data_IF_350218919713
#
_entry.id   IF_350218919713
#
_cell.length_a   1.000
_cell.length_b   1.000
_cell.length_c   1.000
_cell.angle_alpha   90.00
_cell.angle_beta   90.00
_cell.angle_gamma   90.00
#
_symmetry.space_group_name_H-M   'P 1'
#
loop_
_entity.id
_entity.type
_entity.pdbx_description
1 polymer ?
#
# COMPACT_ATOMS: atom_id res chain seq x y z
N UNK A 1 -14.76 2.53 23.83
CA UNK A 1 -13.10 2.56 24.46
C UNK A 1 -12.76 2.23 23.12
N UNK A 2 -11.88 3.30 22.73
CA UNK A 2 -10.91 3.23 21.51
C UNK A 2 -9.60 2.23 21.96
N UNK A 3 -9.57 1.90 20.64
CA UNK A 3 -8.29 0.75 20.65
C UNK A 3 -7.46 1.30 19.64
N UNK A 4 -5.83 1.25 20.16
CA UNK A 4 -5.15 2.39 19.48
C UNK A 4 -4.00 1.01 18.61
N UNK A 5 -4.04 -0.38 19.37
CA UNK A 5 -3.72 -1.39 19.02
C UNK A 5 -3.91 -1.68 17.68
N UNK A 6 -2.67 -2.21 16.48
CA UNK A 6 -2.89 -3.06 15.20
C UNK A 6 -4.18 -4.31 15.35
N UNK A 7 -4.89 -4.40 14.44
CA UNK A 7 -5.66 -5.57 14.34
C UNK A 7 -5.01 -6.24 13.72
N UNK A 8 -5.08 -7.71 14.68
CA UNK A 8 -4.62 -9.13 14.05
C UNK A 8 -4.46 -9.53 12.62
N UNK A 9 -5.46 -9.35 12.30
CA UNK A 9 -5.75 -9.10 10.44
C UNK A 9 -4.94 -8.35 9.73
N UNK A 10 -4.21 -7.43 10.27
CA UNK A 10 -3.47 -6.32 9.51
C UNK A 10 -1.75 -6.78 9.79
N UNK A 11 -1.74 -7.44 10.96
CA UNK A 11 -0.20 -7.83 11.15
C UNK A 11 0.56 -8.20 10.04
N UNK A 12 0.29 -9.28 9.49
CA UNK A 12 0.97 -9.84 8.31
C UNK A 12 1.03 -8.80 7.54
N UNK A 13 0.39 -7.97 6.84
CA UNK A 13 0.62 -6.74 6.41
C UNK A 13 1.47 -5.92 6.54
N UNK A 14 1.75 -5.44 7.63
CA UNK A 14 2.55 -4.59 8.75
C UNK A 14 3.78 -5.21 8.72
N UNK A 15 4.03 -6.43 8.58
CA UNK A 15 5.38 -7.22 8.96
C UNK A 15 5.71 -7.38 7.41
N UNK A 16 4.72 -7.99 6.20
CA UNK A 16 5.08 -7.89 5.34
C UNK A 16 5.83 -6.13 4.37
N UNK A 17 4.91 -5.60 4.13
CA UNK A 17 5.45 -3.95 4.39
C UNK A 17 6.68 -3.39 4.93
N UNK A 18 6.62 -4.19 6.16
CA UNK A 18 8.17 -3.43 6.94
C UNK A 18 9.25 -4.24 6.44
N UNK A 19 9.02 -5.59 5.74
CA UNK A 19 9.90 -6.17 5.05
C UNK A 19 10.78 -5.70 3.75
N UNK A 20 9.56 -5.18 3.01
CA UNK A 20 9.50 -4.07 2.08
C UNK A 20 10.57 -3.25 2.69
N UNK A 21 10.01 -2.36 3.22
CA UNK A 21 11.16 -1.55 3.77
C UNK A 21 11.90 -1.34 3.81
N UNK A 22 12.58 -2.27 4.74
CA UNK A 22 13.80 -2.61 4.95
C UNK A 22 14.82 -3.27 4.15
N UNK A 23 14.13 -3.97 3.15
CA UNK A 23 15.22 -4.69 2.11
C UNK A 23 15.47 -4.22 0.77
N UNK A 24 14.35 -3.25 0.94
CA UNK A 24 14.15 -2.50 -0.90
C UNK A 24 14.29 -1.38 -0.60
N UNK A 25 13.62 -0.29 0.11
CA UNK A 25 13.49 0.84 0.30
C UNK A 25 14.66 1.54 0.99
N UNK A 26 14.75 1.02 1.98
CA UNK A 26 16.32 1.11 2.71
C UNK A 26 17.41 1.04 1.73
N UNK A 27 17.63 -0.23 1.48
CA UNK A 27 18.93 -0.39 0.57
C UNK A 27 19.09 0.57 -1.03
N UNK A 28 17.86 1.01 -1.21
CA UNK A 28 18.27 1.90 -2.56
C UNK A 28 17.72 3.08 -2.22
N UNK A 29 17.62 3.82 -1.39
CA UNK A 29 17.52 5.14 -0.66
C UNK A 29 18.97 6.37 -0.94
N UNK A 30 19.76 5.32 -0.28
CA UNK A 30 20.90 6.08 -0.73
C UNK A 30 21.63 6.37 -1.99
N UNK A 31 21.41 5.45 -3.26
CA UNK A 31 21.43 5.04 -4.36
C UNK A 31 21.05 6.54 -5.35
N UNK A 32 19.79 6.82 -4.81
CA UNK A 32 18.68 7.55 -5.22
C UNK A 32 18.91 9.38 -4.72
N UNK A 33 18.77 9.27 -3.24
CA UNK A 33 19.79 10.16 -2.77
C UNK A 33 20.51 11.06 -3.57
N UNK A 34 21.51 9.46 -4.38
CA UNK A 34 22.76 10.12 -4.82
C UNK A 34 22.28 11.09 -6.19
N UNK A 35 21.58 9.94 -6.76
CA UNK A 35 20.86 9.97 -8.31
C UNK A 35 19.62 10.85 -8.41
N UNK A 36 19.27 12.03 -7.94
CA UNK A 36 17.68 12.17 -7.57
C UNK A 36 17.29 12.35 -8.91
N UNK A 37 17.65 12.48 -10.02
CA UNK A 37 16.25 12.43 -11.20
C UNK A 37 16.66 11.10 -11.82
N UNK A 38 16.91 10.01 -11.40
CA UNK A 38 17.33 8.83 -12.23
C UNK A 38 15.96 7.60 -11.47
N UNK A 39 15.48 7.42 -12.65
CA UNK A 39 13.96 6.22 -12.91
C UNK A 39 14.64 5.57 -11.82
N UNK A 40 14.02 5.18 -10.59
CA UNK A 40 14.05 4.13 -9.72
C UNK A 40 13.88 2.47 -10.86
N UNK A 41 14.74 1.71 -11.30
CA UNK A 41 14.03 0.90 -11.87
C UNK A 41 14.06 -0.79 -11.20
N UNK A 42 14.61 -0.48 -9.67
CA UNK A 42 14.21 -1.84 -8.92
C UNK A 42 12.71 -1.84 -8.53
N UNK A 43 12.44 -0.59 -8.26
CA UNK A 43 10.79 -0.70 -8.02
C UNK A 43 10.05 -1.30 -8.97
N UNK A 44 10.48 -1.30 -10.29
CA UNK A 44 9.56 -1.80 -11.49
C UNK A 44 9.31 -3.32 -11.40
N UNK A 45 10.41 -3.91 -10.67
CA UNK A 45 10.81 -5.25 -10.01
C UNK A 45 9.79 -6.05 -9.26
N UNK A 46 10.18 -4.74 -8.35
CA UNK A 46 9.37 -5.05 -7.14
C UNK A 46 7.56 -4.73 -7.41
N UNK A 47 6.97 -3.51 -8.44
CA UNK A 47 5.22 -3.66 -8.45
C UNK A 47 5.09 -5.19 -9.20
N UNK A 48 6.37 -5.46 -10.40
CA UNK A 48 5.82 -6.65 -10.86
C UNK A 48 5.59 -8.21 -10.03
N UNK A 49 6.35 -8.42 -9.01
CA UNK A 49 6.05 -9.02 -8.07
C UNK A 49 4.95 -8.95 -7.41
N UNK A 50 4.33 -7.82 -6.62
CA UNK A 50 3.14 -7.30 -6.47
C UNK A 50 1.73 -7.49 -7.50
N UNK A 51 1.94 -7.48 -8.70
CA UNK A 51 1.30 -7.66 -9.36
C UNK A 51 0.62 -9.29 -9.73
N UNK A 52 1.89 -10.07 -10.19
CA UNK A 52 1.79 -11.07 -9.85
C UNK A 52 0.94 -11.96 -8.58
N UNK A 53 1.60 -11.18 -7.23
CA UNK A 53 0.41 -11.72 -5.87
C UNK A 53 -0.44 -11.21 -5.81
N UNK A 54 -1.04 -10.15 -6.46
CA UNK A 54 -2.81 -9.58 -6.92
C UNK A 54 -3.04 -10.23 -7.89
N UNK A 55 -2.90 -11.00 -8.84
CA UNK A 55 -3.21 -11.93 -9.79
C UNK A 55 -3.49 -13.38 -9.43
N UNK A 56 -2.45 -13.74 -8.47
CA UNK A 56 -2.84 -15.30 -8.05
C UNK A 56 -4.06 -15.17 -6.64
N UNK A 57 -4.45 -13.70 -6.63
CA UNK A 57 -5.94 -13.67 -5.67
C UNK A 57 -5.27 -14.01 -3.84
N UNK A 58 -3.95 -14.40 -4.09
CA UNK A 58 -3.46 -14.30 -2.53
C UNK A 58 -3.61 -13.32 -1.65
N UNK A 59 -3.58 -11.90 -2.42
CA UNK A 59 -4.05 -10.96 -1.37
C UNK A 59 -5.12 -9.96 -2.01
N UNK A 60 -6.28 -10.73 -1.95
CA UNK A 60 -7.39 -10.38 -2.07
C UNK A 60 -8.15 -9.71 -1.23
N UNK A 61 -7.64 -8.30 -0.58
CA UNK A 61 -8.12 -7.47 0.15
C UNK A 61 -7.28 -6.43 1.15
N UNK A 62 -5.58 -7.44 0.66
CA UNK A 62 -4.99 -6.62 1.91
C UNK A 62 -3.32 -6.78 1.91
N UNK A 63 -3.21 -5.94 0.21
CA UNK A 63 -1.83 -6.25 -0.14
C UNK A 63 -1.38 -4.77 -0.02
N UNK A 64 -0.18 -4.58 0.41
CA UNK A 64 0.95 -3.59 0.37
C UNK A 64 1.22 -2.60 -0.49
N UNK A 65 0.12 -2.64 -1.48
CA UNK A 65 0.44 -1.38 -2.63
C UNK A 65 -0.94 -1.38 -3.05
N UNK A 66 -2.66 -1.39 -2.52
CA UNK A 66 -3.21 -0.66 -2.62
C UNK A 66 -3.32 0.57 -2.04
N UNK A 67 -2.56 1.73 -3.25
CA UNK A 67 -2.60 3.02 -2.71
C UNK A 67 -3.76 3.57 -3.71
N UNK A 68 -4.89 3.52 -3.58
CA UNK A 68 -6.01 3.82 -4.29
C UNK A 68 -7.46 2.79 -5.13
N UNK A 69 -6.82 1.43 -4.85
CA UNK A 69 -7.35 0.71 -5.20
C UNK A 69 -8.90 0.28 -4.30
N UNK A 70 -9.79 1.20 -3.63
CA UNK A 70 -10.97 1.13 -2.75
C UNK A 70 -11.95 0.62 -3.71
N UNK A 71 -12.11 0.09 -5.05
CA UNK A 71 -13.39 -0.42 -5.42
C UNK A 71 -12.97 -2.50 -5.70
N UNK A 72 -13.93 -2.36 -5.41
CA UNK A 72 -14.60 -3.72 -5.24
C UNK A 72 -14.11 -5.34 -3.77
N UNK A 73 -15.16 -5.17 -2.78
CA UNK A 73 -15.01 -6.41 -1.97
C UNK A 73 -15.93 -5.80 -0.87
N UNK A 74 -16.67 -4.70 -0.24
CA UNK A 74 -17.77 -4.75 0.74
C UNK A 74 -18.80 -4.35 -0.18
N UNK A 75 -19.96 -4.78 -0.44
CA UNK A 75 -21.21 -5.18 -0.65
C UNK A 75 -21.49 -3.84 -0.14
N UNK A 76 -22.35 -2.83 -0.47
CA UNK A 76 -23.53 -2.15 0.00
C UNK A 76 -24.01 -2.79 0.92
N UNK A 77 -24.14 -3.36 1.69
CA UNK A 77 -24.50 -4.09 2.71
C UNK A 77 -25.43 -2.62 3.78
N UNK A 78 -26.31 -2.62 3.32
CA UNK A 78 -27.48 -1.60 3.57
C UNK A 78 -27.97 -2.24 5.64
N UNK A 79 -26.88 -2.12 6.22
CA UNK A 79 -27.08 -2.55 7.66
C UNK A 79 -25.98 -2.07 8.35
N UNK A 80 -26.12 -1.42 9.29
CA UNK A 80 -25.24 -0.67 10.54
C UNK A 80 -24.54 0.75 9.78
N UNK A 81 -24.95 1.72 10.13
CA UNK A 81 -24.64 3.25 10.23
C UNK A 81 -23.80 3.59 11.58
N UNK A 82 -23.67 1.91 12.20
CA UNK A 82 -22.98 2.91 13.71
C UNK A 82 -22.32 2.10 14.59
N UNK A 83 -20.86 1.24 13.62
CA UNK A 83 -20.32 0.50 13.70
C UNK A 83 -18.85 0.86 13.52
N UNK A 84 -17.55 0.87 13.86
CA UNK A 84 -16.14 1.34 13.35
C UNK A 84 -15.82 0.04 12.46
N UNK A 85 -15.63 0.38 11.34
CA UNK A 85 -15.23 -0.36 10.10
C UNK A 85 -13.57 -0.46 9.75
N UNK A 86 -12.85 -0.70 10.45
CA UNK A 86 -11.35 -1.30 10.10
C UNK A 86 -11.24 -1.74 8.74
N UNK A 87 -11.74 -0.86 7.62
CA UNK A 87 -11.62 -1.58 6.18
C UNK A 87 -10.63 -1.32 5.33
N UNK A 88 -10.84 -1.31 3.78
CA UNK A 88 -9.40 -0.99 2.89
C UNK A 88 -7.96 0.12 3.42
N UNK A 89 -9.40 0.88 3.83
CA UNK A 89 -8.45 2.62 4.24
C UNK A 89 -7.59 2.10 4.87
N UNK A 90 -7.76 1.21 5.82
CA UNK A 90 -6.85 0.87 7.11
C UNK A 90 -5.78 0.49 6.85
N UNK A 91 -6.10 -0.90 5.91
CA UNK A 91 -5.10 -1.86 5.89
C UNK A 91 -3.82 -0.89 4.94
N UNK A 92 -4.33 -0.09 3.88
CA UNK A 92 -3.39 0.70 3.14
C UNK A 92 -2.70 1.77 4.05
N UNK A 93 -3.43 2.46 5.01
CA UNK A 93 -2.43 3.36 5.67
C UNK A 93 -1.75 2.58 6.61
N UNK A 94 -1.94 1.34 7.22
CA UNK A 94 -0.52 0.55 7.95
C UNK A 94 0.33 0.40 7.11
N UNK A 95 0.11 -0.23 5.81
CA UNK A 95 1.03 -0.41 4.71
C UNK A 95 2.11 0.80 4.17
N UNK A 96 1.62 1.92 4.01
CA UNK A 96 1.47 3.09 3.52
C UNK A 96 2.69 3.63 4.91
N UNK A 97 2.50 3.55 6.18
CA UNK A 97 3.31 3.79 6.99
C UNK A 97 4.26 3.03 7.26
N UNK A 98 4.24 1.79 6.86
CA UNK A 98 5.71 1.16 7.03
C UNK A 98 6.47 1.29 5.85
N UNK A 99 6.20 1.63 4.52
CA UNK A 99 6.69 1.65 3.44
C UNK A 99 7.24 3.16 3.71
N UNK A 100 6.56 4.41 4.25
CA UNK A 100 7.09 5.40 4.27
C UNK A 100 8.30 5.84 5.32
N UNK A 101 8.41 4.69 6.12
CA UNK A 101 9.45 4.53 7.17
C UNK A 101 10.64 3.84 6.94
N UNK A 102 10.73 3.47 5.67
CA UNK A 102 11.42 2.79 4.54
C UNK A 102 12.00 4.10 3.65
N UNK A 103 11.45 5.04 2.75
CA UNK A 103 11.51 6.19 2.08
C UNK A 103 10.47 6.61 1.51
N UNK A 104 9.99 7.62 1.59
CA UNK A 104 8.39 8.17 1.15
C UNK A 104 8.91 8.71 -0.66
N UNK A 105 10.12 8.86 -0.63
CA UNK A 105 10.36 9.51 -1.85
C UNK A 105 9.93 8.19 -3.12
N UNK A 106 10.81 7.36 -2.60
CA UNK A 106 10.71 5.60 -3.45
C UNK A 106 9.34 5.12 -3.28
N UNK A 107 8.34 5.73 -2.45
CA UNK A 107 7.00 5.19 -2.00
C UNK A 107 6.50 5.42 -3.20
N UNK A 108 6.65 7.21 -3.16
CA UNK A 108 6.08 7.84 -4.33
C UNK A 108 5.62 7.98 -5.73
N UNK A 109 7.10 7.52 -6.07
CA UNK A 109 7.32 6.80 -7.38
C UNK A 109 7.03 5.57 -7.77
N UNK A 110 5.96 4.76 -6.59
CA UNK A 110 6.06 3.22 -7.14
C UNK A 110 5.24 3.00 -8.50
N UNK A 111 5.89 2.43 -9.19
CA UNK A 111 4.86 2.20 -10.54
C UNK A 111 3.41 1.53 -10.44
N UNK A 112 2.38 2.25 -10.76
CA UNK A 112 1.02 1.93 -10.58
C UNK A 112 0.26 1.58 -9.31
N UNK A 113 1.24 1.78 -8.08
CA UNK A 113 0.32 1.89 -6.81
C UNK A 113 0.81 3.07 -6.29
N UNK A 114 2.03 4.27 -6.69
CA UNK A 114 1.90 5.48 -6.30
C UNK A 114 0.68 6.61 -6.34
N UNK A 115 1.34 7.70 -5.90
CA UNK A 115 0.58 8.95 -6.43
C UNK A 115 -0.48 9.06 -7.29
N UNK A 116 -0.25 8.34 -8.76
CA UNK A 116 -1.24 8.27 -9.85
C UNK A 116 -2.28 8.40 -9.55
N UNK A 117 -2.19 6.98 -9.24
CA UNK A 117 -3.17 5.82 -9.27
C UNK A 117 -4.28 6.83 -7.30
N UNK A 118 -3.76 7.31 -6.86
CA UNK A 118 -4.43 7.73 -5.13
C UNK A 118 -5.47 8.92 -5.80
N UNK A 119 -4.70 9.76 -6.98
CA UNK A 119 -5.10 10.86 -7.73
C UNK A 119 -6.53 10.65 -8.17
N UNK A 120 -6.38 9.59 -9.26
CA UNK A 120 -7.35 8.52 -10.01
C UNK A 120 -8.35 8.28 -9.18
N UNK A 121 -8.04 7.65 -8.29
CA UNK A 121 -9.27 7.05 -7.27
C UNK A 121 -10.04 8.00 -6.67
N UNK A 122 -9.41 8.96 -6.18
CA UNK A 122 -10.02 10.58 -5.58
C UNK A 122 -11.08 11.27 -6.39
N UNK A 123 -10.79 11.49 -7.67
CA UNK A 123 -11.21 12.46 -8.68
C UNK A 123 -12.11 11.50 -9.66
N UNK A 124 -11.95 10.52 -9.83
CA UNK A 124 -13.01 9.61 -10.90
C UNK A 124 -14.32 9.20 -10.71
N UNK A 125 -15.59 9.50 -11.13
CA UNK A 125 -16.49 9.65 -10.92
C UNK A 125 -17.59 9.01 -11.37
N UNK A 126 -16.39 8.59 -12.86
CA UNK A 126 -16.93 6.64 -13.64
C UNK A 126 -16.43 5.56 -13.09
#
# INVERSE_FOLDING_TARGET
MINLEIPRKFEFLVSQAHQVATEVFRFNSRKYDQAEHSYPKELDMLAAVIDGMNEGGALSGAGAGTVGGGSNGSGRAKDDRDGNRNGSNMASLLGLTELCWGDVGLLLTMPRQGLGQAAIAAVANE
#
